data_IF_853246424100
#
_entry.id   IF_853246424100
#
_cell.length_a   1.000
_cell.length_b   1.000
_cell.length_c   1.000
_cell.angle_alpha   90.00
_cell.angle_beta   90.00
_cell.angle_gamma   90.00
#
_symmetry.space_group_name_H-M   'P 1'
#
loop_
_entity.id
_entity.type
_entity.pdbx_description
1 polymer ?
#
# COMPACT_ATOMS: atom_id res chain seq x y z
N UNK A 1 -85.01 75.47 30.13
CA UNK A 1 -84.25 75.66 28.79
C UNK A 1 -83.33 76.44 28.80
N UNK A 2 -81.92 75.74 28.54
CA UNK A 2 -80.64 76.41 28.80
C UNK A 2 -79.87 76.35 30.27
N UNK A 3 -79.01 75.16 30.22
CA UNK A 3 -77.63 74.78 30.05
C UNK A 3 -77.09 75.79 30.66
N UNK A 4 -75.92 75.64 31.31
CA UNK A 4 -74.56 75.92 31.30
C UNK A 4 -73.83 75.19 32.66
N UNK A 5 -72.90 74.02 32.33
CA UNK A 5 -72.40 72.72 33.19
C UNK A 5 -70.82 73.64 33.14
N UNK A 6 -70.12 74.41 34.35
CA UNK A 6 -69.03 74.58 34.27
C UNK A 6 -67.68 73.74 34.70
N UNK A 7 -67.36 73.06 33.12
CA UNK A 7 -66.21 72.23 33.17
C UNK A 7 -65.48 72.70 33.74
N UNK A 8 -64.45 72.01 35.05
CA UNK A 8 -63.37 71.64 35.31
C UNK A 8 -62.68 70.38 34.88
N UNK A 9 -61.32 71.94 33.82
CA UNK A 9 -60.08 71.25 33.10
C UNK A 9 -59.34 70.84 34.17
N UNK A 10 -59.21 69.32 34.72
CA UNK A 10 -58.54 68.38 35.35
C UNK A 10 -57.35 68.41 33.83
N UNK A 11 -55.93 69.23 34.23
CA UNK A 11 -55.04 68.48 33.33
C UNK A 11 -54.35 67.17 33.90
N UNK A 12 -54.84 66.04 33.50
CA UNK A 12 -54.46 64.64 33.45
C UNK A 12 -53.21 64.69 32.32
N UNK A 13 -51.51 64.75 33.12
CA UNK A 13 -50.38 64.79 32.21
C UNK A 13 -50.13 63.67 32.59
N UNK A 14 -50.35 62.68 31.30
CA UNK A 14 -49.67 61.57 31.02
C UNK A 14 -48.43 61.23 31.41
N UNK A 15 -47.79 60.29 32.01
CA UNK A 15 -46.32 60.36 32.66
C UNK A 15 -46.20 58.79 32.15
N UNK A 16 -45.85 59.76 30.36
CA UNK A 16 -45.52 58.28 30.13
C UNK A 16 -44.16 57.55 30.06
N UNK A 17 -43.47 56.66 30.18
CA UNK A 17 -41.97 56.17 30.73
C UNK A 17 -41.33 56.88 29.41
N UNK A 18 -40.25 57.46 30.06
CA UNK A 18 -39.19 58.04 29.19
C UNK A 18 -38.97 57.40 28.35
N UNK A 19 -39.09 57.43 26.71
CA UNK A 19 -38.40 56.55 25.55
C UNK A 19 -36.58 55.61 26.04
N UNK A 20 -36.72 54.62 25.58
CA UNK A 20 -35.69 54.07 25.69
C UNK A 20 -34.32 54.49 25.18
N UNK A 21 -33.36 54.91 25.55
CA UNK A 21 -32.62 55.99 24.55
C UNK A 21 -31.73 55.30 23.03
N UNK A 22 -31.88 56.29 22.65
CA UNK A 22 -31.26 55.94 21.25
C UNK A 22 -30.32 54.63 21.30
N UNK A 23 -30.18 54.08 20.34
CA UNK A 23 -28.50 53.01 20.24
C UNK A 23 -27.74 53.91 20.65
N UNK A 24 -26.49 53.27 20.73
CA UNK A 24 -24.99 53.58 20.54
C UNK A 24 -24.45 54.48 19.33
N UNK A 25 -24.11 54.86 18.92
CA UNK A 25 -23.61 55.22 17.58
C UNK A 25 -22.44 54.19 17.28
N UNK A 26 -22.63 53.37 16.19
CA UNK A 26 -21.80 52.71 15.82
C UNK A 26 -19.75 53.29 16.48
N UNK A 27 -19.14 52.65 16.86
CA UNK A 27 -17.63 52.40 16.83
C UNK A 27 -17.10 52.25 15.71
N UNK A 28 -16.00 52.79 15.62
CA UNK A 28 -14.65 52.64 14.76
C UNK A 28 -13.73 51.02 15.57
N UNK A 29 -13.32 50.28 14.86
CA UNK A 29 -12.36 48.90 15.02
C UNK A 29 -10.90 50.03 15.16
N UNK A 30 -10.62 49.50 16.40
CA UNK A 30 -9.43 50.25 16.26
C UNK A 30 -8.31 49.31 16.61
N UNK A 31 -8.35 47.57 16.57
CA UNK A 31 -7.15 46.62 16.83
C UNK A 31 -7.73 45.47 16.52
N UNK A 32 -7.30 44.62 16.11
CA UNK A 32 -7.70 42.80 16.11
C UNK A 32 -6.54 41.86 16.60
N UNK A 33 -7.26 40.74 17.01
CA UNK A 33 -6.02 39.99 17.58
C UNK A 33 -6.61 38.06 17.59
N UNK A 34 -5.50 37.84 16.75
CA UNK A 34 -5.98 36.22 16.88
C UNK A 34 -4.89 35.04 17.23
N UNK A 35 -5.80 34.19 17.17
CA UNK A 35 -4.68 32.78 18.03
C UNK A 35 -5.66 31.41 17.27
N UNK A 36 -4.27 30.22 17.32
CA UNK A 36 -5.08 29.06 16.95
C UNK A 36 -5.28 28.27 18.60
N UNK A 37 -6.66 27.65 18.38
CA UNK A 37 -6.75 26.75 19.25
C UNK A 37 -7.06 26.86 20.62
N UNK A 38 -5.73 27.32 21.28
CA UNK A 38 -6.05 28.08 22.62
C UNK A 38 -6.01 29.44 22.87
N UNK A 39 -6.92 30.08 23.81
CA UNK A 39 -7.06 31.54 23.96
C UNK A 39 -5.94 32.14 24.92
N UNK A 40 -5.01 32.97 24.01
CA UNK A 40 -3.63 33.53 25.43
C UNK A 40 -4.05 34.57 26.51
N UNK A 41 -5.60 34.71 26.35
CA UNK A 41 -6.18 35.87 27.03
C UNK A 41 -6.13 37.72 26.12
N UNK A 42 -7.18 37.86 26.72
CA UNK A 42 -7.32 39.47 26.36
C UNK A 42 -6.25 40.46 25.64
N UNK A 43 -5.68 40.86 24.65
CA UNK A 43 -4.78 41.36 24.38
C UNK A 43 -3.16 40.83 24.45
N UNK A 44 -3.58 39.49 24.59
CA UNK A 44 -1.93 38.49 24.73
C UNK A 44 -1.97 37.73 23.00
N UNK A 45 -2.77 37.93 22.35
CA UNK A 45 -2.78 37.22 20.98
C UNK A 45 -2.06 38.09 20.17
N UNK A 46 -1.76 37.18 19.06
CA UNK A 46 -1.39 37.42 17.14
C UNK A 46 -1.43 38.87 16.88
N UNK A 47 -1.51 39.82 17.07
CA UNK A 47 -2.19 41.14 16.68
C UNK A 47 -2.17 41.01 14.99
N UNK A 48 -3.49 41.30 14.62
CA UNK A 48 -3.78 41.67 13.15
C UNK A 48 -3.91 43.03 12.87
N UNK A 49 -3.15 43.63 12.28
CA UNK A 49 -2.87 44.85 11.05
C UNK A 49 -4.29 44.94 10.62
N UNK A 50 -4.86 46.27 11.24
CA UNK A 50 -5.70 47.09 10.93
C UNK A 50 -6.09 48.75 10.37
N UNK A 51 -6.49 48.86 10.00
CA UNK A 51 -7.03 50.59 9.77
C UNK A 51 -7.93 50.86 10.39
N UNK A 52 -8.26 51.49 11.38
CA UNK A 52 -9.31 51.92 12.10
C UNK A 52 -10.48 52.59 11.57
N UNK A 53 -11.34 51.67 11.60
CA UNK A 53 -12.81 52.27 10.68
C UNK A 53 -13.79 51.52 11.18
N UNK A 54 -15.67 51.53 10.40
CA UNK A 54 -16.31 50.98 10.87
C UNK A 54 -16.61 49.79 10.16
N UNK A 55 -15.82 49.92 9.26
CA UNK A 55 -15.68 47.86 8.29
C UNK A 55 -14.09 47.92 8.20
N UNK A 56 -14.02 46.73 8.60
CA UNK A 56 -12.52 46.04 8.01
C UNK A 56 -12.14 45.40 7.03
N UNK A 57 -12.98 44.92 6.17
CA UNK A 57 -13.65 43.59 5.38
C UNK A 57 -12.27 43.51 4.65
N UNK A 58 -11.27 44.23 4.06
CA UNK A 58 -10.19 44.59 3.49
C UNK A 58 -9.01 44.41 4.63
N UNK A 59 -8.89 44.32 5.70
CA UNK A 59 -7.44 43.67 6.21
C UNK A 59 -7.11 42.21 6.00
N UNK A 60 -5.78 43.06 5.44
CA UNK A 60 -5.37 41.09 5.13
C UNK A 60 -4.54 40.73 6.96
N UNK A 61 -5.34 39.45 6.71
CA UNK A 61 -4.32 38.59 8.29
C UNK A 61 -3.32 37.39 7.45
N UNK A 62 -2.14 37.78 8.02
CA UNK A 62 -0.98 36.83 7.44
C UNK A 62 -1.02 35.49 8.93
N UNK A 63 -1.41 34.41 9.03
CA UNK A 63 -1.85 33.77 10.18
C UNK A 63 -0.51 32.58 10.00
N UNK A 64 0.23 32.61 10.91
CA UNK A 64 1.44 31.75 10.90
C UNK A 64 1.20 30.58 11.53
N UNK A 65 1.13 29.17 10.95
CA UNK A 65 0.84 28.20 10.86
C UNK A 65 1.73 26.96 11.26
N UNK A 66 3.02 27.64 11.60
CA UNK A 66 4.43 26.92 11.96
C UNK A 66 3.99 25.94 13.44
N UNK A 67 4.41 25.04 13.47
CA UNK A 67 4.70 24.31 14.53
C UNK A 67 3.19 23.55 14.99
N UNK A 68 2.15 23.80 14.00
CA UNK A 68 0.57 23.09 14.12
C UNK A 68 0.97 21.41 13.97
N UNK A 69 0.26 20.31 14.81
CA UNK A 69 0.39 19.34 14.25
C UNK A 69 -0.51 19.32 12.93
N UNK A 70 -0.56 17.74 12.38
CA UNK A 70 -1.66 17.48 11.24
C UNK A 70 -2.98 17.16 12.21
N UNK A 71 -4.08 17.82 11.69
CA UNK A 71 -5.15 17.71 12.45
C UNK A 71 -6.21 18.76 12.00
N UNK A 72 -7.32 18.83 12.37
CA UNK A 72 -8.17 20.19 12.36
C UNK A 72 -8.12 20.97 13.36
N UNK A 73 -7.59 21.98 13.28
CA UNK A 73 -7.39 23.25 14.19
C UNK A 73 -8.42 24.33 13.72
N UNK A 74 -8.25 25.63 15.14
CA UNK A 74 -9.43 26.25 14.84
C UNK A 74 -8.45 27.89 15.11
N UNK A 75 -9.00 28.38 14.13
CA UNK A 75 -8.73 29.86 14.32
C UNK A 75 -9.28 30.82 14.73
N UNK A 76 -8.89 31.48 15.73
CA UNK A 76 -10.31 32.44 16.35
C UNK A 76 -9.49 34.37 15.84
N UNK A 77 -10.34 34.94 15.81
CA UNK A 77 -10.20 36.38 15.68
C UNK A 77 -10.99 37.12 16.94
N UNK A 78 -11.00 38.62 17.40
CA UNK A 78 -11.46 39.57 18.13
C UNK A 78 -10.83 40.64 17.64
N UNK A 79 -11.98 41.40 18.27
CA UNK A 79 -11.57 43.35 17.40
C UNK A 79 -11.64 43.69 18.66
N UNK A 80 -10.75 45.17 18.78
CA UNK A 80 -11.65 45.65 20.00
C UNK A 80 -12.18 47.06 19.27
N UNK A 81 -12.96 47.92 20.10
CA UNK A 81 -13.99 48.91 19.59
C UNK A 81 -13.12 50.57 20.15
N UNK A 82 -13.40 51.45 19.42
CA UNK A 82 -13.01 53.03 20.07
C UNK A 82 -13.02 53.34 21.57
N UNK A 83 -13.77 52.37 22.04
CA UNK A 83 -14.31 52.10 23.65
C UNK A 83 -13.40 51.16 24.43
N UNK A 84 -12.15 50.36 24.28
CA UNK A 84 -11.58 49.81 24.68
C UNK A 84 -12.14 48.39 24.59
N UNK A 85 -13.72 47.81 24.17
CA UNK A 85 -14.01 47.30 24.50
C UNK A 85 -13.53 45.31 23.22
N UNK A 86 -13.70 45.03 23.73
CA UNK A 86 -13.71 43.70 22.87
C UNK A 86 -14.35 43.04 22.61
N UNK A 87 -14.75 42.87 21.64
CA UNK A 87 -16.18 42.01 20.54
C UNK A 87 -16.24 40.70 20.94
N UNK A 88 -17.05 39.54 21.26
CA UNK A 88 -17.55 38.58 20.95
C UNK A 88 -16.31 38.00 19.71
N UNK A 89 -15.85 36.59 20.20
CA UNK A 89 -14.58 35.66 19.17
C UNK A 89 -15.89 35.52 18.09
N UNK A 90 -14.66 35.18 17.26
CA UNK A 90 -14.89 34.62 16.12
C UNK A 90 -14.32 33.21 16.02
N UNK A 91 -14.68 32.54 14.99
CA UNK A 91 -13.66 31.13 15.00
C UNK A 91 -14.17 30.47 13.37
N UNK A 92 -13.13 29.92 13.32
CA UNK A 92 -13.45 29.27 11.57
C UNK A 92 -12.44 27.73 12.16
N UNK A 93 -13.26 26.62 11.65
CA UNK A 93 -11.51 25.43 11.50
C UNK A 93 -11.10 25.54 10.44
N UNK A 94 -10.00 24.89 10.04
CA UNK A 94 -8.93 24.28 9.12
C UNK A 94 -8.83 23.10 9.54
N UNK A 95 -7.86 22.22 8.35
CA UNK A 95 -7.43 21.35 8.41
C UNK A 95 -5.73 21.90 7.71
N UNK A 96 -5.29 21.09 8.58
CA UNK A 96 -3.65 21.64 8.57
C UNK A 96 -3.29 19.81 8.14
N UNK A 97 -2.66 19.65 7.15
CA UNK A 97 -2.05 18.71 6.31
C UNK A 97 -0.71 18.83 6.21
N UNK A 98 0.72 18.69 7.12
CA UNK A 98 1.70 18.62 6.50
C UNK A 98 2.23 17.11 5.37
N UNK A 99 2.25 17.54 4.30
CA UNK A 99 2.41 16.57 2.88
C UNK A 99 4.05 16.25 3.37
N UNK A 100 4.47 15.64 3.53
CA UNK A 100 6.02 15.65 3.42
C UNK A 100 6.55 15.38 1.86
N UNK A 101 7.52 15.62 1.12
CA UNK A 101 7.86 15.67 -0.19
C UNK A 101 8.46 13.90 0.32
N UNK A 102 7.44 13.50 -0.67
CA UNK A 102 7.82 12.12 -0.43
C UNK A 102 9.47 11.99 -1.27
N UNK A 103 10.54 11.08 -1.07
CA UNK A 103 11.54 10.85 -1.68
C UNK A 103 11.30 10.51 -2.99
N UNK A 104 11.87 11.10 -4.10
CA UNK A 104 12.07 9.51 -5.29
C UNK A 104 12.21 8.33 -5.02
N UNK A 105 11.56 7.64 -6.27
CA UNK A 105 11.88 5.93 -5.76
C UNK A 105 12.97 5.95 -6.43
N UNK A 106 14.46 4.81 -5.74
CA UNK A 106 15.70 4.88 -6.06
C UNK A 106 15.32 4.19 -7.79
N UNK A 107 16.50 4.96 -8.70
CA UNK A 107 16.60 4.11 -9.61
C UNK A 107 16.51 2.97 -9.56
N UNK A 108 15.93 1.69 -10.73
CA UNK A 108 16.27 0.66 -10.73
C UNK A 108 17.95 -0.06 -10.55
N UNK A 109 18.62 -0.68 -9.95
CA UNK A 109 19.89 -0.94 -10.01
C UNK A 109 20.35 -2.10 -11.06
N UNK A 110 21.22 -2.28 -11.66
CA UNK A 110 22.35 -3.14 -11.81
C UNK A 110 22.16 -4.42 -11.20
N UNK A 111 21.80 -5.88 -11.92
CA UNK A 111 22.13 -6.58 -11.34
C UNK A 111 23.44 -7.25 -11.73
N UNK A 112 24.27 -7.36 -10.72
CA UNK A 112 25.85 -7.88 -10.78
C UNK A 112 26.28 -8.95 -11.03
N UNK A 113 25.40 -10.11 -10.18
CA UNK A 113 26.07 -10.98 -9.76
C UNK A 113 24.59 -12.17 -9.91
N UNK A 114 24.78 -13.69 -9.65
CA UNK A 114 23.28 -14.32 -9.88
C UNK A 114 24.44 -16.02 -9.34
N UNK A 115 23.78 -16.63 -8.63
CA UNK A 115 24.34 -17.57 -8.06
C UNK A 115 22.64 -18.66 -8.01
N UNK A 116 22.95 -19.91 -8.28
CA UNK A 116 22.11 -20.93 -8.16
C UNK A 116 22.43 -22.29 -6.89
N UNK A 117 21.91 -22.87 -6.15
CA UNK A 117 22.19 -24.02 -5.14
C UNK A 117 20.91 -24.73 -5.00
N UNK A 118 21.25 -26.08 -4.97
CA UNK A 118 19.89 -27.22 -4.62
C UNK A 118 19.66 -27.60 -3.69
N UNK A 119 18.76 -27.53 -2.62
CA UNK A 119 18.32 -28.27 -1.69
C UNK A 119 18.74 -27.56 -0.36
N UNK A 120 19.98 -27.20 -0.13
CA UNK A 120 20.55 -26.25 0.99
C UNK A 120 21.50 -25.29 0.48
N UNK A 121 20.90 -24.18 1.37
CA UNK A 121 21.96 -23.07 1.27
C UNK A 121 23.31 -23.11 1.40
N UNK A 122 23.97 -22.78 0.84
CA UNK A 122 25.43 -22.45 1.28
C UNK A 122 25.81 -21.06 1.88
N UNK A 123 24.75 -19.91 1.74
CA UNK A 123 25.44 -18.96 2.10
C UNK A 123 25.14 -17.76 0.73
N UNK A 124 25.55 -16.58 1.26
CA UNK A 124 25.81 -16.02 0.35
C UNK A 124 27.34 -15.75 -0.89
N UNK A 125 26.99 -15.75 -1.90
CA UNK A 125 28.30 -15.86 -2.71
C UNK A 125 29.17 -17.22 -2.49
N UNK A 126 28.08 -18.31 -2.28
CA UNK A 126 28.74 -19.99 -2.14
C UNK A 126 27.87 -20.53 -2.76
N UNK A 127 27.23 -20.04 -3.53
CA UNK A 127 26.19 -20.83 -4.37
C UNK A 127 27.12 -20.85 -6.06
N UNK A 128 26.54 -22.04 -6.84
CA UNK A 128 27.08 -21.69 -8.27
C UNK A 128 27.15 -20.63 -8.67
N UNK A 129 27.93 -20.03 -9.31
CA UNK A 129 27.29 -18.78 -10.29
C UNK A 129 27.00 -18.98 -11.22
N UNK A 130 25.68 -18.03 -12.04
CA UNK A 130 25.67 -17.71 -13.26
C UNK A 130 26.05 -16.63 -14.14
N UNK A 131 26.32 -17.09 -15.23
CA UNK A 131 27.15 -16.22 -15.83
C UNK A 131 25.92 -15.42 -16.66
N UNK A 132 25.92 -13.98 -16.80
CA UNK A 132 25.27 -13.37 -17.83
C UNK A 132 25.70 -11.85 -17.66
N UNK A 133 25.17 -11.05 -18.55
CA UNK A 133 25.57 -9.26 -18.76
C UNK A 133 24.77 -8.83 -17.75
N UNK A 134 25.60 -7.91 -17.16
CA UNK A 134 24.88 -6.92 -15.83
C UNK A 134 23.57 -6.01 -16.57
N UNK A 135 22.55 -6.07 -16.18
CA UNK A 135 21.69 -5.51 -16.35
C UNK A 135 20.40 -5.27 -15.38
N UNK A 136 19.73 -3.91 -15.32
CA UNK A 136 18.48 -3.61 -14.47
C UNK A 136 17.52 -4.76 -14.32
N UNK A 137 17.52 -5.27 -15.88
CA UNK A 137 16.59 -6.60 -15.71
C UNK A 137 17.15 -7.66 -16.55
N UNK A 138 16.89 -9.08 -16.31
CA UNK A 138 17.76 -10.32 -17.06
C UNK A 138 16.20 -10.96 -17.54
N UNK A 139 16.20 -10.61 -18.56
CA UNK A 139 15.49 -11.77 -19.51
C UNK A 139 16.08 -12.61 -19.98
N UNK A 140 15.65 -14.37 -19.85
CA UNK A 140 15.76 -15.11 -20.86
C UNK A 140 17.25 -15.43 -20.80
N UNK A 141 17.65 -15.41 -19.31
CA UNK A 141 19.08 -15.86 -19.51
C UNK A 141 18.98 -17.33 -19.33
N UNK A 142 19.87 -18.02 -20.33
CA UNK A 142 20.17 -19.53 -20.63
C UNK A 142 20.91 -20.32 -19.40
N UNK A 143 20.34 -20.56 -18.34
CA UNK A 143 21.01 -21.46 -17.48
C UNK A 143 21.05 -22.56 -17.68
N UNK A 144 22.11 -23.10 -17.21
CA UNK A 144 22.82 -24.80 -17.21
C UNK A 144 22.63 -25.08 -15.85
N UNK A 145 22.20 -25.83 -15.43
CA UNK A 145 21.55 -26.32 -13.57
C UNK A 145 22.14 -27.49 -14.36
N UNK A 146 23.15 -27.85 -13.28
CA UNK A 146 24.02 -29.21 -13.27
C UNK A 146 23.08 -30.42 -11.97
N UNK A 147 22.71 -31.57 -12.45
CA UNK A 147 21.86 -31.82 -11.43
C UNK A 147 22.54 -33.42 -11.32
N UNK A 148 23.80 -33.13 -11.82
CA UNK A 148 24.61 -34.51 -11.81
C UNK A 148 25.15 -34.67 -9.81
N UNK A 149 24.99 -36.11 -9.48
CA UNK A 149 24.65 -36.76 -8.37
C UNK A 149 23.70 -36.16 -7.30
N UNK A 150 22.50 -35.92 -7.48
CA UNK A 150 21.19 -36.02 -6.98
C UNK A 150 20.86 -37.39 -7.08
N UNK A 151 19.82 -37.60 -5.75
CA UNK A 151 19.69 -38.57 -5.43
C UNK A 151 18.15 -39.29 -6.01
N UNK A 152 17.14 -40.45 -6.93
CA UNK A 152 15.94 -40.04 -7.07
C UNK A 152 15.03 -39.51 -5.93
N UNK A 153 13.92 -38.44 -6.31
CA UNK A 153 13.26 -38.08 -5.57
C UNK A 153 12.72 -36.43 -6.02
N UNK A 154 12.34 -35.63 -5.35
CA UNK A 154 12.17 -34.13 -5.25
C UNK A 154 12.80 -33.75 -4.66
N UNK A 155 13.75 -32.47 -5.73
CA UNK A 155 14.61 -31.46 -5.50
C UNK A 155 14.19 -30.28 -5.31
N UNK A 156 14.65 -29.22 -5.09
CA UNK A 156 14.70 -27.89 -4.86
C UNK A 156 15.64 -27.17 -5.46
N UNK A 157 15.50 -26.43 -6.25
CA UNK A 157 16.48 -25.19 -6.83
C UNK A 157 16.11 -23.99 -6.49
N UNK A 158 17.46 -23.35 -5.58
CA UNK A 158 16.77 -21.97 -5.87
C UNK A 158 18.02 -21.12 -6.29
N UNK A 159 18.04 -20.02 -6.75
CA UNK A 159 18.49 -19.04 -7.56
C UNK A 159 18.11 -17.29 -6.81
N UNK A 160 19.30 -16.73 -6.58
CA UNK A 160 19.21 -15.43 -6.29
C UNK A 160 20.22 -14.73 -7.31
N UNK A 161 20.23 -13.79 -6.91
CA UNK A 161 20.42 -12.02 -7.84
C UNK A 161 21.44 -11.24 -6.84
N UNK A 162 22.20 -10.71 -7.47
CA UNK A 162 22.90 -9.46 -6.52
C UNK A 162 22.59 -7.93 -6.81
N UNK A 163 22.42 -7.37 -6.25
CA UNK A 163 22.65 -6.04 -7.15
C UNK A 163 23.66 -5.39 -7.05
N UNK A 164 24.19 -3.71 -7.58
CA UNK A 164 25.42 -3.00 -7.67
C UNK A 164 25.05 -2.44 -6.04
N UNK A 165 24.56 -2.63 -5.32
CA UNK A 165 24.83 -2.13 -3.51
C UNK A 165 25.06 -3.18 -2.72
N UNK A 166 25.48 -4.24 -3.63
CA UNK A 166 26.05 -5.54 -2.98
C UNK A 166 25.32 -6.32 -2.02
N UNK A 167 23.89 -5.90 -2.20
CA UNK A 167 22.67 -6.75 -2.02
C UNK A 167 22.44 -7.77 -2.50
N UNK A 168 22.30 -8.78 -2.01
CA UNK A 168 21.26 -10.47 -2.49
C UNK A 168 19.93 -9.92 -2.17
N UNK A 169 19.35 -10.67 -3.32
CA UNK A 169 17.74 -11.03 -3.53
C UNK A 169 17.34 -11.97 -2.80
N UNK A 170 16.02 -12.04 -2.31
CA UNK A 170 15.43 -13.55 -1.67
C UNK A 170 15.44 -14.32 -3.12
N UNK A 171 15.48 -15.94 -2.26
CA UNK A 171 15.94 -16.98 -3.86
C UNK A 171 14.58 -16.97 -4.58
N UNK A 172 14.38 -16.81 -5.77
CA UNK A 172 13.17 -17.89 -6.47
C UNK A 172 13.52 -19.16 -6.42
N UNK A 173 12.80 -19.83 -6.53
CA UNK A 173 12.11 -21.62 -6.07
C UNK A 173 11.75 -22.26 -7.08
N UNK A 174 12.28 -23.43 -7.55
CA UNK A 174 11.57 -24.14 -8.52
C UNK A 174 12.11 -25.32 -7.95
N UNK A 175 11.03 -26.51 -7.71
CA UNK A 175 10.78 -28.08 -7.27
C UNK A 175 11.15 -28.48 -8.80
N UNK A 176 12.05 -29.44 -8.92
CA UNK A 176 11.97 -30.91 -9.91
C UNK A 176 12.12 -31.89 -9.04
N UNK A 177 11.87 -33.18 -10.18
CA UNK A 177 12.21 -34.40 -9.89
C UNK A 177 13.11 -35.22 -10.45
N UNK A 178 14.23 -35.91 -10.31
CA UNK A 178 15.24 -36.47 -10.55
C UNK A 178 14.70 -37.79 -10.75
N UNK A 179 14.49 -38.28 -11.54
CA UNK A 179 13.93 -40.13 -11.50
C UNK A 179 14.84 -40.97 -12.53
N UNK A 180 15.79 -42.06 -12.30
CA UNK A 180 16.49 -42.71 -13.07
C UNK A 180 15.53 -44.22 -12.86
N UNK A 181 14.85 -44.74 -12.96
CA UNK A 181 13.94 -45.43 -13.43
C UNK A 181 13.04 -45.56 -14.69
N UNK A 182 13.65 -46.08 -15.67
CA UNK A 182 13.45 -46.27 -16.86
C UNK A 182 13.28 -48.36 -16.10
N UNK A 183 12.79 -48.75 -15.56
CA UNK A 183 12.77 -50.45 -15.42
C UNK A 183 11.49 -50.83 -16.44
N UNK A 184 11.98 -50.68 -17.82
CA UNK A 184 11.19 -51.38 -18.53
C UNK A 184 11.37 -53.13 -18.57
N UNK A 185 10.04 -54.00 -18.09
CA UNK A 185 9.99 -55.08 -18.63
C UNK A 185 10.92 -55.42 -19.43
N UNK A 186 12.13 -56.46 -19.00
CA UNK A 186 12.95 -57.15 -20.65
C UNK A 186 12.22 -57.49 -21.18
N UNK A 187 12.57 -57.11 -22.30
CA UNK A 187 11.62 -57.13 -24.09
C UNK A 187 11.55 -58.97 -24.01
N UNK A 188 10.42 -59.30 -24.06
CA UNK A 188 9.78 -60.55 -24.30
C UNK A 188 10.68 -61.02 -25.05
N UNK A 189 10.78 -62.33 -24.76
CA UNK A 189 12.10 -63.53 -25.74
C UNK A 189 11.61 -63.34 -26.96
N UNK A 190 12.23 -62.76 -28.16
CA UNK A 190 11.87 -63.09 -29.57
C UNK A 190 10.94 -64.43 -29.50
N UNK A 191 10.23 -64.21 -30.10
CA UNK A 191 9.42 -65.60 -31.01
C UNK A 191 10.47 -66.61 -31.99
N UNK A 192 10.50 -67.60 -30.97
CA UNK A 192 11.43 -68.48 -31.21
C UNK A 192 10.75 -69.66 -32.87
N UNK A 193 11.67 -69.96 -33.64
CA UNK A 193 10.99 -70.97 -34.79
C UNK A 193 10.47 -71.91 -33.85
N UNK A 194 9.25 -72.37 -34.27
CA UNK A 194 8.57 -73.95 -33.67
C UNK A 194 9.71 -75.06 -34.62
N UNK A 195 10.30 -75.47 -34.02
CA UNK A 195 12.01 -76.11 -34.67
C UNK A 195 11.16 -77.86 -35.30
N UNK A 196 10.34 -78.25 -34.69
CA UNK A 196 10.01 -79.87 -34.03
C UNK A 196 8.49 -79.71 -33.67
N UNK A 197 7.92 -80.52 -33.79
CA UNK A 197 6.33 -80.94 -33.20
C UNK A 197 5.79 -82.35 -33.38
N UNK A 198 5.47 -83.18 -32.64
CA UNK A 198 5.07 -84.42 -32.43
C UNK A 198 3.40 -83.94 -31.51
N UNK A 199 2.59 -85.58 -32.23
CA UNK A 199 1.89 -85.67 -31.78
C UNK A 199 1.69 -87.11 -31.34
N UNK A 200 0.81 -87.59 -30.29
CA UNK A 200 0.34 -88.89 -29.13
C UNK A 200 -1.52 -89.44 -29.02
N UNK A 201 -1.57 -90.33 -29.32
CA UNK A 201 -2.66 -90.42 -29.05
C UNK A 201 -3.31 -91.35 -27.43
N UNK A 202 -3.50 -91.10 -26.61
CA UNK A 202 -3.97 -91.49 -25.54
C UNK A 202 -3.27 -91.38 -24.39
N UNK A 203 -1.92 -91.63 -24.80
CA UNK A 203 -0.87 -91.55 -23.28
C UNK A 203 0.44 -90.98 -23.81
N UNK A 204 1.14 -89.91 -23.56
CA UNK A 204 2.03 -89.25 -23.54
C UNK A 204 3.09 -89.57 -23.36
N UNK A 205 4.11 -90.63 -24.69
CA UNK A 205 5.12 -91.17 -24.61
C UNK A 205 6.54 -90.15 -23.42
N UNK A 206 6.43 -88.80 -23.29
CA UNK A 206 7.37 -87.98 -23.34
C UNK A 206 8.06 -87.59 -24.34
N UNK A 207 8.33 -86.49 -24.08
CA UNK A 207 9.27 -85.07 -25.02
C UNK A 207 9.89 -85.85 -25.97
N UNK A 208 9.73 -86.33 -27.63
CA UNK A 208 10.62 -86.79 -28.53
C UNK A 208 10.28 -87.74 -28.60
N UNK A 209 9.25 -88.50 -28.36
CA UNK A 209 9.16 -90.18 -28.59
C UNK A 209 7.70 -90.02 -28.71
N UNK A 210 7.40 -89.16 -29.15
CA UNK A 210 5.59 -88.60 -30.01
C UNK A 210 6.15 -89.04 -32.01
N UNK A 211 4.54 -89.21 -32.00
CA UNK A 211 4.77 -89.30 -33.39
C UNK A 211 5.35 -87.90 -34.56
N UNK A 212 6.29 -87.87 -35.27
CA UNK A 212 6.72 -86.89 -35.41
C UNK A 212 5.71 -86.06 -36.62
N UNK A 213 5.78 -84.53 -36.56
CA UNK A 213 4.85 -83.34 -37.56
C UNK A 213 5.78 -82.85 -38.47
N UNK A 214 5.52 -83.07 -39.89
CA UNK A 214 7.03 -82.61 -40.71
C UNK A 214 6.07 -81.23 -40.71
N UNK A 215 6.71 -79.84 -40.34
CA UNK A 215 6.64 -78.65 -40.54
C UNK A 215 8.05 -78.05 -41.10
N UNK A 216 7.62 -76.70 -41.64
CA UNK A 216 8.83 -75.67 -42.18
C UNK A 216 9.00 -74.57 -40.94
N UNK A 217 10.17 -74.72 -40.19
CA UNK A 217 10.63 -73.65 -39.09
C UNK A 217 10.14 -72.49 -39.43
N UNK A 218 9.23 -72.00 -38.48
CA UNK A 218 8.17 -70.78 -38.53
C UNK A 218 8.24 -70.10 -37.23
N UNK A 219 7.90 -68.84 -36.91
CA UNK A 219 7.79 -68.06 -36.24
C UNK A 219 6.13 -68.08 -36.23
N UNK A 220 5.42 -68.64 -35.34
CA UNK A 220 4.03 -68.35 -34.92
C UNK A 220 3.81 -66.42 -35.15
#
# INVERSE_FOLDING_TARGET
MSILFAGMLTYANAQDPAYPAAPAALQNIIAAESFIDTDPGIGAATVVPVTAGLNISNAAASINVTGLSNGFHRLFLRTKNAEARWSITESKDFLYDFNPVYQAAAMAQNITAAEYFIDNDPGFGAGTSIAFTAATEINNAPVQINTAGLTNGVHRLYIRTKSAEDRWSVSNIKDFIVDFDFAYPPIPAALQNIVAAEYFLNTDPGQGNGTPISLTAGID
#
